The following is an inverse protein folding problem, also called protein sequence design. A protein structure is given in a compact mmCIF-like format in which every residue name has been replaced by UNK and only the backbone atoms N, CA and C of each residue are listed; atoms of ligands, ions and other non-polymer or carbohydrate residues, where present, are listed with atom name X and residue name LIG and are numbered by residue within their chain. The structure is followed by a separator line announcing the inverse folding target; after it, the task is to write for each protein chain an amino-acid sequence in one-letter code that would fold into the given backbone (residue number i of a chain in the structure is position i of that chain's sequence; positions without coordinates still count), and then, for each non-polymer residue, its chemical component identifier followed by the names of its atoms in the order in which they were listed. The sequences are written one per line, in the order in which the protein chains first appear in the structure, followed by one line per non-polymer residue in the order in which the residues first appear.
data_IF_144481306374
#
_entry.id   IF_144481306374
#
_cell.length_a   1.000
_cell.length_b   1.000
_cell.length_c   1.000
_cell.angle_alpha   90.00
_cell.angle_beta   90.00
_cell.angle_gamma   90.00
#
_symmetry.space_group_name_H-M   'P 1'
#
loop_
_entity.id
_entity.type
_entity.pdbx_description
1 polymer ?
#
# COMPACT_ATOMS: atom_id res chain seq x y z
N UNK A 1 -36.48 9.60 -15.00
CA UNK A 1 -35.95 9.45 -13.26
C UNK A 1 -35.55 8.23 -13.13
N UNK A 2 -34.18 8.34 -13.06
CA UNK A 2 -33.42 7.07 -12.73
C UNK A 2 -33.22 6.84 -11.42
N UNK A 3 -34.20 6.20 -10.82
CA UNK A 3 -33.78 5.93 -9.45
C UNK A 3 -32.47 5.51 -8.56
N UNK A 4 -31.61 6.82 -8.02
CA UNK A 4 -30.65 6.15 -7.97
C UNK A 4 -30.43 5.39 -6.06
N UNK A 5 -30.41 3.98 -6.84
CA UNK A 5 -29.86 3.01 -6.07
C UNK A 5 -28.40 3.01 -5.31
N UNK A 6 -29.35 4.19 -3.86
CA UNK A 6 -28.09 4.30 -2.82
C UNK A 6 -27.69 2.66 -1.88
N UNK A 7 -27.06 1.92 -2.21
CA UNK A 7 -26.76 0.86 -1.14
C UNK A 7 -26.52 2.09 -0.33
N UNK A 8 -26.76 1.55 1.33
CA UNK A 8 -26.43 2.08 2.39
C UNK A 8 -25.34 1.16 2.69
N UNK A 9 -24.23 2.20 3.50
CA UNK A 9 -23.35 1.24 4.14
C UNK A 9 -23.99 0.09 5.10
N UNK A 10 -22.39 -1.23 4.87
CA UNK A 10 -23.01 -2.49 5.77
C UNK A 10 -23.37 -2.05 7.04
N UNK A 11 -24.21 -2.13 7.66
CA UNK A 11 -24.62 -1.91 9.05
C UNK A 11 -23.42 -2.94 10.32
N UNK A 12 -23.40 -1.75 10.96
CA UNK A 12 -22.10 -2.30 11.98
C UNK A 12 -22.36 -3.52 12.63
N UNK A 13 -23.70 -4.21 12.83
CA UNK A 13 -23.51 -5.81 12.90
C UNK A 13 -23.00 -6.61 12.03
N UNK A 14 -22.92 -6.55 10.83
CA UNK A 14 -22.38 -6.60 9.56
C UNK A 14 -20.54 -6.79 9.85
N UNK A 15 -20.13 -5.45 10.27
CA UNK A 15 -19.18 -5.56 10.47
C UNK A 15 -18.34 -5.92 11.94
N UNK A 16 -19.01 -6.51 12.53
CA UNK A 16 -18.47 -7.18 13.98
C UNK A 16 -18.81 -8.63 13.92
N UNK A 17 -19.70 -9.19 12.59
CA UNK A 17 -19.64 -10.34 12.43
C UNK A 17 -18.48 -10.78 11.43
N UNK A 18 -18.13 -10.21 10.52
CA UNK A 18 -16.97 -10.24 9.54
C UNK A 18 -15.57 -10.04 10.35
N UNK A 19 -15.48 -9.91 11.18
CA UNK A 19 -14.42 -9.27 12.60
C UNK A 19 -14.09 -10.61 12.99
N UNK A 20 -15.16 -11.17 13.68
CA UNK A 20 -15.17 -12.49 14.04
C UNK A 20 -15.01 -13.71 13.55
N UNK A 21 -15.61 -13.98 12.23
CA UNK A 21 -15.22 -14.81 11.27
C UNK A 21 -13.50 -14.33 10.90
N UNK A 22 -12.93 -13.60 10.95
CA UNK A 22 -11.49 -13.24 10.20
C UNK A 22 -10.34 -13.78 11.60
N UNK A 23 -10.64 -13.23 12.51
CA UNK A 23 -10.32 -13.74 14.01
C UNK A 23 -10.36 -14.88 14.00
N UNK A 24 -11.56 -16.35 13.93
CA UNK A 24 -11.58 -17.37 14.28
C UNK A 24 -10.57 -17.84 12.93
N UNK A 25 -10.59 -17.43 11.18
CA UNK A 25 -9.51 -17.81 10.33
C UNK A 25 -8.11 -17.97 11.05
N UNK A 26 -7.77 -16.68 11.61
CA UNK A 26 -6.56 -16.34 12.07
C UNK A 26 -6.26 -17.38 13.06
N UNK A 27 -7.12 -18.06 14.55
CA UNK A 27 -7.36 -18.72 15.33
C UNK A 27 -6.45 -19.79 15.24
N UNK A 28 -7.42 -20.23 13.82
CA UNK A 28 -7.13 -21.83 13.15
C UNK A 28 -5.64 -21.10 12.52
N UNK A 29 -5.17 -20.91 12.05
CA UNK A 29 -4.34 -20.47 11.25
C UNK A 29 -2.72 -20.63 12.56
N UNK A 30 -2.93 -19.99 13.89
CA UNK A 30 -1.89 -19.58 14.79
C UNK A 30 -2.20 -21.47 15.29
N UNK A 31 -3.10 -21.89 15.05
CA UNK A 31 -3.31 -23.41 16.12
C UNK A 31 -2.53 -24.51 14.98
N UNK A 32 -2.43 -24.32 13.74
CA UNK A 32 -1.71 -24.87 12.50
C UNK A 32 -0.40 -24.48 12.92
N UNK A 33 0.36 -23.40 13.57
CA UNK A 33 1.56 -23.23 13.65
C UNK A 33 2.03 -22.29 12.48
N UNK A 34 1.22 -21.78 11.67
CA UNK A 34 1.44 -20.84 10.53
C UNK A 34 0.51 -19.50 10.98
N UNK A 35 0.84 -18.95 11.90
CA UNK A 35 0.93 -17.29 12.32
C UNK A 35 1.71 -16.27 11.46
N UNK A 36 0.66 -16.22 10.74
CA UNK A 36 1.28 -14.98 9.49
C UNK A 36 2.21 -13.75 10.42
N UNK A 37 1.57 -13.33 11.52
CA UNK A 37 2.43 -12.36 11.95
C UNK A 37 3.41 -12.96 13.04
N UNK A 38 4.05 -14.23 12.80
CA UNK A 38 5.35 -14.31 13.07
C UNK A 38 6.57 -14.07 11.87
N UNK A 39 5.88 -13.76 10.24
CA UNK A 39 7.08 -13.60 9.28
C UNK A 39 7.40 -12.30 9.48
N UNK A 40 8.57 -11.99 10.05
CA UNK A 40 8.99 -10.89 10.13
C UNK A 40 9.72 -9.85 8.80
N UNK A 41 10.35 -10.76 8.11
CA UNK A 41 10.82 -10.70 6.72
C UNK A 41 9.86 -11.51 5.07
N UNK A 42 9.97 -10.40 4.77
CA UNK A 42 9.89 -10.95 3.00
C UNK A 42 10.70 -10.43 2.34
N UNK A 43 11.31 -11.36 1.33
CA UNK A 43 12.49 -10.57 0.57
C UNK A 43 11.83 -10.47 -0.63
N UNK A 44 11.54 -9.02 -1.04
CA UNK A 44 10.99 -8.51 -2.13
C UNK A 44 11.95 -8.11 -3.11
N UNK A 45 11.62 -8.38 -4.40
CA UNK A 45 13.16 -8.09 -5.74
C UNK A 45 12.39 -7.27 -6.62
N UNK A 46 11.14 -7.36 -6.66
CA UNK A 46 10.27 -5.82 -7.41
C UNK A 46 9.02 -5.32 -7.27
N UNK A 47 8.70 -4.68 -7.47
CA UNK A 47 7.47 -3.43 -7.38
C UNK A 47 6.58 -3.60 -8.22
N UNK A 48 5.31 -3.19 -8.13
CA UNK A 48 4.58 -3.14 -9.13
C UNK A 48 4.76 -2.97 -10.39
N UNK A 49 5.05 -1.59 -10.17
CA UNK A 49 4.95 -0.50 -11.21
C UNK A 49 6.33 -0.66 -12.31
N UNK A 50 7.11 -1.45 -11.57
CA UNK A 50 8.67 -1.71 -11.93
C UNK A 50 8.70 -2.93 -12.82
N UNK A 51 7.93 -3.91 -12.43
CA UNK A 51 8.07 -5.52 -13.42
C UNK A 51 6.89 -4.98 -14.80
N UNK A 52 5.75 -4.09 -14.66
CA UNK A 52 5.10 -3.49 -15.73
C UNK A 52 5.96 -2.63 -16.47
N UNK A 53 6.79 -2.16 -16.21
CA UNK A 53 7.50 -0.93 -17.22
C UNK A 53 8.46 -2.56 -17.75
N UNK A 54 9.34 -3.30 -17.00
CA UNK A 54 10.45 -3.61 -17.46
C UNK A 54 9.94 -5.23 -18.16
N UNK A 55 8.33 -5.57 -17.91
CA UNK A 55 8.19 -6.13 -18.72
C UNK A 55 7.68 -5.73 -20.10
N UNK A 56 7.02 -4.65 -19.95
CA UNK A 56 6.55 -3.93 -21.13
C UNK A 56 7.87 -3.69 -22.21
N UNK A 57 8.82 -3.26 -21.59
CA UNK A 57 10.27 -2.48 -22.48
C UNK A 57 10.75 -3.73 -23.41
N UNK A 58 10.83 -5.04 -22.52
CA UNK A 58 11.68 -6.23 -22.93
C UNK A 58 10.44 -6.41 -23.66
N UNK A 59 9.24 -6.89 -23.91
CA UNK A 59 8.33 -7.45 -25.23
C UNK A 59 8.29 -6.35 -26.36
N UNK A 60 8.76 -4.98 -25.77
CA UNK A 60 8.62 -4.27 -27.21
C UNK A 60 9.83 -4.35 -27.83
N UNK A 61 10.84 -4.14 -26.84
CA UNK A 61 12.38 -5.11 -27.52
C UNK A 61 12.75 -6.02 -28.33
N UNK A 62 12.22 -7.05 -27.72
CA UNK A 62 11.98 -8.86 -28.42
C UNK A 62 11.00 -8.87 -29.86
N UNK A 63 10.04 -8.01 -30.02
CA UNK A 63 8.98 -7.57 -30.61
C UNK A 63 9.94 -6.82 -31.64
N UNK A 64 10.65 -6.34 -31.71
CA UNK A 64 11.08 -5.57 -32.77
C UNK A 64 12.79 -6.19 -33.00
N UNK A 65 13.00 -7.80 -32.60
CA UNK A 65 14.70 -7.86 -32.86
C UNK A 65 13.89 -9.50 -33.20
N UNK A 66 12.55 -9.92 -32.93
CA UNK A 66 11.79 -11.48 -33.61
C UNK A 66 11.62 -11.18 -34.94
N UNK A 67 10.88 -9.75 -35.36
CA UNK A 67 10.04 -8.93 -36.64
C UNK A 67 8.78 -9.73 -36.65
N UNK A 68 8.45 -10.77 -37.68
CA UNK A 68 7.33 -11.64 -37.92
C UNK A 68 7.78 -12.87 -37.34
N UNK A 69 8.88 -13.78 -36.59
CA UNK A 69 9.06 -14.48 -36.24
C UNK A 69 8.29 -15.21 -34.68
N UNK A 70 7.74 -15.52 -34.92
CA UNK A 70 6.34 -15.69 -33.56
C UNK A 70 6.78 -16.77 -32.52
N UNK A 71 7.62 -17.81 -33.52
CA UNK A 71 8.24 -19.10 -32.69
C UNK A 71 9.71 -18.51 -32.05
N UNK A 72 10.70 -17.20 -32.39
CA UNK A 72 11.64 -16.79 -31.61
C UNK A 72 11.32 -16.24 -30.94
N UNK A 73 9.93 -15.29 -31.01
CA UNK A 73 9.23 -14.75 -29.70
C UNK A 73 8.77 -15.15 -28.63
N UNK A 74 8.13 -16.40 -28.64
CA UNK A 74 7.63 -17.15 -28.29
C UNK A 74 8.50 -17.67 -27.19
N UNK A 75 10.01 -18.56 -27.53
CA UNK A 75 10.62 -18.45 -26.89
C UNK A 75 10.89 -17.49 -26.14
N UNK A 76 11.29 -16.40 -26.36
CA UNK A 76 11.82 -15.52 -25.49
C UNK A 76 11.33 -15.45 -24.18
N UNK A 77 9.67 -15.20 -24.42
CA UNK A 77 8.66 -14.61 -23.46
C UNK A 77 8.68 -16.54 -22.56
N UNK A 78 9.27 -18.11 -22.94
CA UNK A 78 8.90 -18.52 -22.21
C UNK A 78 10.33 -18.43 -20.91
N UNK A 79 11.46 -17.74 -21.45
CA UNK A 79 12.37 -17.21 -20.52
C UNK A 79 12.53 -16.34 -19.21
N UNK A 80 11.50 -15.95 -19.15
CA UNK A 80 10.79 -15.14 -18.12
C UNK A 80 10.13 -16.57 -17.29
N UNK A 81 10.24 -17.53 -17.55
CA UNK A 81 9.71 -18.23 -16.58
C UNK A 81 10.95 -18.85 -15.92
N UNK A 82 11.59 -18.99 -16.53
CA UNK A 82 13.38 -19.24 -15.50
C UNK A 82 13.50 -18.07 -14.68
N UNK A 83 13.14 -16.70 -14.68
CA UNK A 83 13.79 -15.62 -14.00
C UNK A 83 11.77 -14.79 -13.23
N UNK A 84 11.61 -15.98 -11.93
CA UNK A 84 10.97 -15.71 -11.08
C UNK A 84 10.91 -14.08 -10.32
N UNK A 85 10.05 -13.03 -10.36
CA UNK A 85 9.90 -12.09 -9.47
C UNK A 85 9.37 -12.21 -8.10
N UNK A 86 10.01 -11.84 -7.09
CA UNK A 86 8.78 -11.95 -5.81
C UNK A 86 8.31 -10.48 -5.62
N UNK A 87 7.14 -10.39 -5.61
CA UNK A 87 6.21 -9.39 -4.60
C UNK A 87 5.59 -9.27 -3.46
N UNK A 88 5.37 -8.39 -2.92
CA UNK A 88 4.56 -8.55 -1.58
C UNK A 88 2.95 -6.89 -1.62
N UNK A 89 2.05 -7.53 -1.60
CA UNK A 89 1.26 -5.54 -1.68
C UNK A 89 -0.19 -6.80 -0.39
N UNK A 90 -1.09 -5.90 -0.39
CA UNK A 90 -2.57 -6.13 -0.29
C UNK A 90 -3.58 -6.59 -1.42
N UNK A 91 -4.20 -7.85 -1.36
CA UNK A 91 -5.02 -8.04 -2.10
C UNK A 91 -5.81 -7.49 -2.09
N UNK A 92 -7.07 -6.98 -2.96
CA UNK A 92 -7.54 -6.17 -3.61
C UNK A 92 -8.63 -6.63 -3.83
N UNK A 93 -8.68 -7.30 -4.82
CA UNK A 93 -9.40 -8.42 -5.21
C UNK A 93 -8.95 -10.09 -5.85
N UNK A 94 -10.65 -10.56 -5.80
CA UNK A 94 -10.27 -12.00 -5.57
C UNK A 94 -11.20 -12.60 -6.60
N UNK A 95 -10.96 -13.34 -7.68
CA UNK A 95 -12.17 -13.85 -8.60
C UNK A 95 -11.58 -15.32 -8.98
N UNK A 96 -12.19 -16.03 -8.42
CA UNK A 96 -12.42 -17.54 -8.46
C UNK A 96 -12.86 -18.04 -9.72
N UNK A 97 -12.16 -18.91 -10.66
CA UNK A 97 -12.66 -19.60 -11.44
C UNK A 97 -12.47 -21.50 -11.45
N UNK A 98 -12.92 -21.99 -10.67
CA UNK A 98 -12.55 -23.49 -10.86
C UNK A 98 -11.63 -23.66 -9.90
N UNK A 99 -10.32 -23.90 -10.52
CA UNK A 99 -8.76 -24.29 -10.51
C UNK A 99 -8.11 -23.39 -10.12
N UNK A 100 -8.73 -21.99 -11.22
CA UNK A 100 -7.90 -20.92 -10.70
C UNK A 100 -8.53 -19.85 -10.37
N UNK A 101 -7.57 -18.80 -9.83
CA UNK A 101 -7.93 -17.48 -9.18
C UNK A 101 -7.08 -15.88 -9.90
N UNK A 102 -8.08 -15.77 -10.09
CA UNK A 102 -7.38 -14.18 -10.22
C UNK A 102 -7.05 -13.61 -9.04
N UNK A 103 -6.28 -12.51 -8.81
CA UNK A 103 -6.18 -11.60 -7.57
C UNK A 103 -6.01 -10.04 -7.93
N UNK A 104 -6.29 -9.12 -7.68
CA UNK A 104 -5.20 -7.67 -7.70
C UNK A 104 -4.63 -7.51 -6.65
N UNK A 105 -3.46 -7.48 -7.02
CA UNK A 105 -2.66 -7.43 -5.93
C UNK A 105 -1.85 -5.78 -5.65
N UNK A 106 -1.91 -4.67 -4.80
CA UNK A 106 -1.64 -3.43 -4.63
C UNK A 106 -0.42 -3.46 -3.90
N UNK A 107 0.98 -2.94 -4.03
CA UNK A 107 1.78 -2.51 -3.46
C UNK A 107 1.98 -1.34 -3.36
N UNK A 108 3.23 -0.95 -2.92
CA UNK A 108 3.71 1.25 -2.91
C UNK A 108 2.96 1.62 -3.86
N UNK A 109 3.59 1.03 -4.96
CA UNK A 109 3.66 1.54 -6.32
C UNK A 109 2.24 1.73 -7.01
N UNK A 110 1.76 0.35 -7.42
CA UNK A 110 0.91 0.34 -8.50
C UNK A 110 0.04 -0.89 -8.14
N UNK A 111 -0.95 -1.15 -9.08
CA UNK A 111 -1.54 -2.60 -8.40
C UNK A 111 -1.02 -3.39 -9.90
N UNK A 112 -1.23 -4.97 -9.61
CA UNK A 112 -0.48 -5.98 -10.67
C UNK A 112 -1.86 -6.99 -10.33
N UNK A 113 -1.96 -7.76 -11.70
CA UNK A 113 -3.04 -9.01 -11.73
C UNK A 113 -2.28 -10.00 -10.97
N UNK A 114 -2.38 -11.12 -10.45
CA UNK A 114 -1.83 -12.01 -9.65
C UNK A 114 -2.65 -13.65 -10.37
N UNK A 115 -2.22 -14.69 -11.17
CA UNK A 115 -3.04 -15.91 -11.54
C UNK A 115 -1.95 -16.90 -10.62
N UNK A 116 -3.27 -17.69 -9.61
CA UNK A 116 -2.82 -18.81 -9.04
C UNK A 116 -3.58 -19.66 -9.63
N UNK A 117 -3.22 -20.83 -9.78
CA UNK A 117 -3.30 -22.02 -9.95
C UNK A 117 -3.42 -22.99 -9.36
N UNK A 118 -4.34 -24.14 -8.58
CA UNK A 118 -4.10 -25.60 -8.16
C UNK A 118 -3.09 -26.26 -7.92
N UNK A 119 -2.37 -25.91 -9.75
CA UNK A 119 -1.19 -27.03 -10.34
C UNK A 119 -0.08 -26.55 -9.76
N UNK A 120 0.02 -25.28 -9.48
CA UNK A 120 1.48 -24.32 -9.64
C UNK A 120 1.87 -24.50 -8.14
N UNK A 121 0.74 -23.91 -7.16
CA UNK A 121 0.93 -24.41 -5.35
C UNK A 121 0.37 -25.26 -4.91
N UNK A 122 0.05 -26.45 -5.49
CA UNK A 122 -0.49 -27.83 -4.91
C UNK A 122 -2.19 -27.55 -4.09
N UNK A 123 -2.39 -28.48 -4.09
CA UNK A 123 -4.08 -28.54 -3.81
C UNK A 123 -3.80 -28.00 -1.93
N UNK A 124 -3.32 -28.01 -1.63
CA UNK A 124 -3.41 -27.70 0.16
C UNK A 124 -3.68 -26.44 0.61
N UNK A 125 -2.43 -26.01 0.06
CA UNK A 125 -2.68 -24.47 0.04
C UNK A 125 -3.58 -23.80 -0.62
N UNK A 126 -3.73 -24.23 -1.77
CA UNK A 126 -4.65 -24.01 -2.79
C UNK A 126 -6.17 -23.65 -1.96
N UNK A 127 -6.29 -24.47 -1.08
CA UNK A 127 -7.87 -24.92 -0.50
C UNK A 127 -7.50 -23.76 0.56
N UNK A 128 -6.37 -23.76 1.40
CA UNK A 128 -5.99 -22.43 2.68
C UNK A 128 -6.14 -20.97 1.53
N UNK A 129 -5.86 -20.97 0.58
CA UNK A 129 -6.06 -19.83 -0.70
C UNK A 129 -7.40 -19.23 -0.33
N UNK A 130 -8.00 -20.29 -0.94
CA UNK A 130 -9.16 -19.93 -0.76
C UNK A 130 -10.13 -19.20 0.32
N UNK A 131 -9.54 -19.41 1.67
CA UNK A 131 -10.41 -19.01 2.73
C UNK A 131 -9.36 -17.60 2.77
N UNK A 132 -8.42 -17.34 1.93
CA UNK A 132 -7.65 -15.80 2.57
C UNK A 132 -9.05 -14.75 2.43
N UNK A 133 -8.77 -13.69 2.53
CA UNK A 133 -9.85 -12.58 2.59
C UNK A 133 -9.12 -11.14 2.10
N UNK A 134 -10.04 -10.33 1.03
CA UNK A 134 -9.70 -9.39 0.68
C UNK A 134 -9.52 -8.46 1.83
N UNK A 135 -7.80 -7.44 1.38
CA UNK A 135 -7.55 -6.96 2.41
C UNK A 135 -6.11 -7.56 3.30
N UNK A 136 -6.40 -8.66 3.04
CA UNK A 136 -4.95 -9.26 3.73
C UNK A 136 -3.44 -8.89 2.63
N UNK A 137 -2.63 -9.49 3.09
CA UNK A 137 -1.01 -8.49 2.80
C UNK A 137 -0.65 -10.34 2.62
N UNK A 138 -0.46 -10.27 1.03
CA UNK A 138 0.58 -11.77 0.20
C UNK A 138 2.09 -11.40 0.18
N UNK A 139 2.31 -12.25 -0.11
CA UNK A 139 3.55 -12.31 -0.70
C UNK A 139 3.57 -13.34 -1.95
N UNK A 140 4.19 -13.01 -3.02
CA UNK A 140 4.15 -14.06 -4.38
C UNK A 140 5.53 -14.23 -5.10
N UNK A 141 5.90 -15.00 -5.58
CA UNK A 141 6.69 -15.65 -6.01
C UNK A 141 6.27 -15.95 -7.82
N UNK A 142 6.60 -15.83 -8.11
CA UNK A 142 6.37 -16.22 -9.83
C UNK A 142 6.96 -15.79 -10.96
N UNK A 143 6.38 -16.16 -12.27
CA UNK A 143 6.96 -14.78 -13.69
C UNK A 143 5.96 -14.22 -14.35
N UNK A 144 6.22 -13.46 -14.61
CA UNK A 144 5.64 -12.28 -15.58
C UNK A 144 5.06 -12.56 -16.78
N UNK A 145 4.02 -12.43 -16.94
CA UNK A 145 3.04 -13.14 -18.52
C UNK A 145 2.30 -12.00 -18.66
N UNK A 146 2.15 -11.81 -20.39
CA UNK A 146 0.54 -11.48 -20.41
C UNK A 146 -0.28 -12.07 -20.60
N UNK A 147 -1.87 -11.64 -20.30
CA UNK A 147 -2.63 -12.66 -19.95
C UNK A 147 -3.51 -12.59 -21.87
N UNK A 148 -4.14 -13.88 -21.90
CA UNK A 148 -5.12 -13.38 -23.54
C UNK A 148 -5.80 -11.97 -23.61
N UNK A 149 -6.16 -10.78 -22.69
CA UNK A 149 -6.53 -9.94 -22.38
C UNK A 149 -6.11 -8.92 -22.53
N UNK A 150 -4.64 -9.16 -22.73
CA UNK A 150 -3.14 -8.29 -23.02
C UNK A 150 -3.00 -8.00 -21.33
N UNK A 151 -3.48 -8.22 -20.34
CA UNK A 151 -3.09 -7.70 -18.88
C UNK A 151 -1.73 -8.02 -18.52
N UNK A 152 -1.08 -7.12 -18.01
CA UNK A 152 0.16 -7.74 -17.58
C UNK A 152 0.18 -8.34 -16.36
N UNK A 153 0.63 -9.62 -16.40
CA UNK A 153 -0.25 -10.11 -15.02
C UNK A 153 1.39 -11.19 -13.90
N UNK A 154 1.42 -11.68 -13.18
CA UNK A 154 2.30 -12.82 -12.46
C UNK A 154 1.68 -14.26 -12.39
N UNK A 155 2.69 -15.24 -12.91
CA UNK A 155 2.01 -16.75 -13.01
C UNK A 155 2.18 -17.24 -11.28
N UNK A 156 1.86 -17.05 -10.03
CA UNK A 156 2.30 -17.60 -9.24
C UNK A 156 2.08 -19.01 -8.82
N UNK A 157 3.67 -19.35 -8.50
CA UNK A 157 4.41 -20.39 -8.22
C UNK A 157 4.30 -20.65 -6.48
N UNK A 158 4.67 -19.38 -5.76
CA UNK A 158 4.59 -19.79 -4.69
C UNK A 158 3.83 -18.32 -4.01
N UNK A 159 2.78 -18.76 -2.84
CA UNK A 159 1.88 -17.80 -2.17
C UNK A 159 2.57 -17.94 -0.75
N UNK A 160 2.46 -17.10 0.11
CA UNK A 160 2.78 -16.56 1.34
C UNK A 160 1.72 -15.22 2.11
N UNK A 161 0.74 -15.91 2.93
CA UNK A 161 0.25 -15.00 4.01
C UNK A 161 1.10 -14.56 4.69
N UNK A 162 1.17 -13.15 4.48
CA UNK A 162 2.26 -12.13 5.44
C UNK A 162 1.26 -11.50 6.56
N UNK A 163 0.14 -10.90 6.53
CA UNK A 163 -0.50 -10.52 7.50
C UNK A 163 -1.67 -10.58 6.96
N UNK A 164 -2.70 -10.96 7.87
CA UNK A 164 -4.08 -11.34 7.85
C UNK A 164 -4.73 -9.93 8.30
N UNK A 165 -5.87 -9.26 7.38
CA UNK A 165 -6.53 -8.31 7.38
C UNK A 165 -7.93 -8.48 8.54
N UNK A 166 -7.92 -8.21 9.44
CA UNK A 166 -9.08 -8.65 10.48
C UNK A 166 -10.29 -7.53 10.48
N UNK A 167 -10.25 -6.59 9.72
CA UNK A 167 -11.39 -5.61 9.27
C UNK A 167 -11.92 -5.58 7.58
N UNK A 168 -13.04 -5.71 7.30
CA UNK A 168 -13.57 -5.52 5.67
C UNK A 168 -12.70 -4.34 5.23
N UNK A 169 -12.32 -3.85 4.14
CA UNK A 169 -12.02 -2.70 3.59
C UNK A 169 -13.56 -2.13 3.34
N UNK A 170 -13.79 -0.68 3.28
CA UNK A 170 -14.76 -0.14 2.73
C UNK A 170 -14.98 -0.64 1.16
N UNK A 171 -16.12 -0.59 0.91
CA UNK A 171 -16.80 -0.40 -0.38
C UNK A 171 -15.91 -0.10 -1.75
N UNK A 172 -15.32 -0.61 -2.22
CA UNK A 172 -14.25 -1.15 -3.84
C UNK A 172 -15.15 0.23 -4.26
N UNK A 173 -15.60 0.13 -4.71
CA UNK A 173 -16.85 0.69 -6.03
C UNK A 173 -16.84 2.85 -5.81
N UNK A 174 -17.27 2.89 -4.51
CA UNK A 174 -17.44 4.43 -4.88
C UNK A 174 -16.14 5.30 -3.43
N UNK A 175 -14.99 4.25 -3.12
CA UNK A 175 -14.10 5.03 -2.15
C UNK A 175 -14.74 4.90 -0.86
N UNK A 176 -13.95 5.54 -0.02
CA UNK A 176 -14.48 6.12 1.43
C UNK A 176 -15.02 8.13 0.94
N UNK A 177 -16.46 8.31 0.96
CA UNK A 177 -17.09 9.06 0.74
C UNK A 177 -17.00 9.87 2.29
N UNK A 178 -17.20 9.58 3.13
CA UNK A 178 -17.44 10.51 4.55
C UNK A 178 -16.13 10.86 5.40
N UNK A 179 -16.57 12.50 4.67
CA UNK A 179 -15.31 13.32 5.28
C UNK A 179 -14.95 12.61 6.61
N UNK A 180 -15.35 12.83 7.70
CA UNK A 180 -15.18 12.58 8.95
C UNK A 180 -14.33 11.42 9.05
N UNK A 181 -14.82 9.76 8.72
CA UNK A 181 -14.37 9.13 8.55
C UNK A 181 -12.76 8.77 7.92
N UNK A 182 -13.01 10.15 6.47
CA UNK A 182 -11.28 9.74 6.17
C UNK A 182 -10.45 10.46 6.77
N UNK A 183 -10.82 11.74 7.53
CA UNK A 183 -10.12 11.82 8.35
C UNK A 183 -9.65 11.30 9.81
N UNK A 184 -10.50 10.50 10.36
CA UNK A 184 -10.29 9.61 11.78
C UNK A 184 -9.80 8.83 11.45
N UNK A 185 -10.03 7.97 10.47
CA UNK A 185 -9.22 6.49 9.68
C UNK A 185 -8.48 6.77 8.32
N UNK A 186 -7.59 7.72 8.43
CA UNK A 186 -6.59 7.95 7.23
C UNK A 186 -5.68 7.03 6.51
N UNK A 187 -5.26 6.01 7.36
CA UNK A 187 -5.02 4.70 7.19
C UNK A 187 -5.80 4.26 5.94
N UNK A 188 -7.33 3.95 6.20
CA UNK A 188 -8.43 3.52 5.37
C UNK A 188 -8.32 4.33 4.09
N UNK A 189 -8.59 5.51 4.18
CA UNK A 189 -8.49 6.70 2.95
C UNK A 189 -7.52 6.61 1.82
N UNK A 190 -6.26 6.66 2.47
CA UNK A 190 -4.74 6.12 1.78
C UNK A 190 -4.77 4.47 0.75
N UNK A 191 -5.61 3.42 1.71
CA UNK A 191 -5.68 2.53 1.05
C UNK A 191 -6.83 2.57 -0.66
N UNK A 192 -7.56 2.94 0.03
CA UNK A 192 -8.87 2.37 -1.12
C UNK A 192 -8.74 4.12 -2.35
N UNK A 193 -8.71 5.44 -1.90
CA UNK A 193 -8.63 6.62 -2.45
C UNK A 193 -6.96 6.59 -3.09
N UNK A 194 -6.66 6.38 -4.00
CA UNK A 194 -5.22 6.35 -5.15
C UNK A 194 -5.11 7.99 -4.64
N UNK A 195 -5.93 9.03 -5.57
CA UNK A 195 -5.55 10.26 -5.46
C UNK A 195 -4.78 11.20 -4.19
N UNK A 196 -5.60 10.45 -3.01
CA UNK A 196 -5.41 11.50 -1.85
C UNK A 196 -3.83 10.51 -1.43
N UNK A 197 -3.85 9.44 -1.65
CA UNK A 197 -2.39 8.57 -1.18
C UNK A 197 -1.06 9.55 -1.90
N UNK A 198 -1.32 9.71 -3.62
CA UNK A 198 -1.05 11.07 -4.03
C UNK A 198 -0.40 12.14 -4.04
N UNK A 199 -1.72 13.11 -3.39
CA UNK A 199 -1.56 14.10 -2.99
C UNK A 199 -0.67 14.16 -1.26
N UNK A 200 -0.33 12.92 -0.64
CA UNK A 200 0.22 13.27 0.37
C UNK A 200 1.96 12.93 0.14
N UNK A 201 1.97 12.02 -0.70
CA UNK A 201 3.21 11.37 -1.79
C UNK A 201 3.85 13.04 -2.33
N UNK A 202 3.12 13.72 -2.97
CA UNK A 202 3.20 15.06 -3.38
C UNK A 202 3.55 15.97 -2.26
N UNK A 203 2.90 16.28 -1.20
CA UNK A 203 3.20 17.06 -0.29
C UNK A 203 4.58 16.92 0.53
N UNK A 204 5.23 15.17 0.72
CA UNK A 204 6.64 15.17 1.32
C UNK A 204 7.57 15.45 0.58
N UNK A 205 7.24 15.53 -0.70
CA UNK A 205 8.28 15.65 -2.19
C UNK A 205 8.82 17.62 -2.39
N UNK A 206 7.49 18.22 -1.86
CA UNK A 206 7.44 19.38 -1.92
C UNK A 206 8.67 19.51 -0.56
N UNK A 207 8.14 19.67 0.70
CA UNK A 207 9.02 19.78 1.62
C UNK A 207 10.31 19.39 1.71
N UNK A 208 10.75 18.22 1.02
CA UNK A 208 11.99 17.95 0.81
C UNK A 208 12.54 18.68 -0.54
N UNK A 209 12.46 19.34 -1.66
CA UNK A 209 12.50 20.20 -2.58
C UNK A 209 12.97 20.98 -2.05
N UNK A 210 12.20 21.30 -1.41
CA UNK A 210 12.47 23.10 -0.41
C UNK A 210 13.46 23.04 0.39
N UNK A 211 13.63 21.77 1.24
CA UNK A 211 15.35 21.53 1.87
C UNK A 211 16.40 21.24 0.80
N UNK A 212 16.05 20.57 -0.32
CA UNK A 212 17.14 20.56 -0.78
C UNK A 212 17.73 21.81 -1.69
N UNK A 213 16.53 22.71 -1.89
CA UNK A 213 17.02 23.72 -2.75
C UNK A 213 17.94 24.75 -1.73
N UNK A 214 16.77 25.11 -0.39
CA UNK A 214 17.96 26.14 0.50
C UNK A 214 19.20 25.01 1.14
N UNK A 215 19.23 23.82 1.33
CA UNK A 215 20.64 23.60 1.71
C UNK A 215 22.04 23.77 0.40
N UNK A 216 21.06 23.72 -0.97
CA UNK A 216 22.54 23.69 -1.84
C UNK A 216 22.35 25.43 -1.88
N UNK A 217 22.05 26.20 -1.65
CA UNK A 217 22.63 27.70 -1.64
C UNK A 217 23.05 28.05 -0.09
N UNK A 218 23.44 26.93 0.48
CA UNK A 218 24.55 27.11 1.61
C UNK A 218 23.40 27.54 2.84
N UNK A 219 21.64 27.36 2.98
CA UNK A 219 21.40 27.36 4.96
C UNK A 219 22.10 26.15 5.38
N UNK A 220 21.65 26.83 6.78
CA UNK A 220 21.62 24.85 7.55
C UNK A 220 20.78 25.41 7.71
N UNK A 221 19.00 23.83 7.90
CA UNK A 221 18.48 23.63 8.67
C UNK A 221 18.59 23.32 10.13
N UNK A 222 17.82 24.36 11.39
CA UNK A 222 17.97 24.23 12.34
C UNK A 222 16.86 24.17 12.94
N UNK A 223 16.87 23.50 14.38
CA UNK A 223 15.52 23.38 14.83
C UNK A 223 15.83 24.44 16.17
N UNK A 224 14.98 25.49 16.06
CA UNK A 224 14.47 25.97 17.40
C UNK A 224 13.67 25.76 18.46
N UNK A 225 13.45 25.84 19.59
CA UNK A 225 13.36 25.00 20.68
C UNK A 225 11.42 25.86 20.41
N UNK A 226 10.55 24.79 20.56
CA UNK A 226 9.17 24.67 20.60
C UNK A 226 8.36 25.77 21.81
N UNK A 227 9.72 24.86 23.25
CA UNK A 227 8.75 25.50 24.52
C UNK A 227 9.41 27.03 25.25
N UNK A 228 9.09 28.16 25.26
CA UNK A 228 9.60 29.56 25.72
C UNK A 228 9.31 29.77 26.69
N UNK A 229 10.50 30.43 27.89
CA UNK A 229 10.09 30.76 28.67
C UNK A 229 9.09 31.83 28.71
N UNK A 230 9.37 33.24 27.64
CA UNK A 230 8.83 33.99 27.56
C UNK A 230 7.62 34.08 26.34
N UNK A 231 6.69 34.86 26.52
CA UNK A 231 5.38 34.66 25.92
C UNK A 231 5.73 35.58 24.60
N UNK A 232 5.71 34.89 23.37
CA UNK A 232 6.02 36.13 22.03
C UNK A 232 4.60 35.42 21.46
N UNK A 233 3.58 36.81 21.64
CA UNK A 233 2.55 36.50 21.23
C UNK A 233 2.77 38.16 20.45
N UNK A 234 2.28 37.67 19.38
CA UNK A 234 1.57 38.71 18.12
C UNK A 234 0.07 39.02 18.91
N UNK A 235 -1.16 39.10 17.98
CA UNK A 235 -2.48 39.43 18.59
C UNK A 235 -3.19 37.61 19.19
N UNK A 236 -2.11 36.80 19.12
CA UNK A 236 -3.12 35.65 19.69
C UNK A 236 -2.60 35.01 21.00
N UNK A 237 -3.61 34.88 21.51
CA UNK A 237 -3.47 33.96 22.95
C UNK A 237 -2.53 32.79 23.00
N UNK A 238 -1.48 33.03 23.34
CA UNK A 238 -0.95 31.46 23.83
C UNK A 238 -1.11 30.58 24.21
N UNK A 239 -0.70 29.33 24.26
CA UNK A 239 -1.05 27.84 24.69
C UNK A 239 0.77 28.23 25.77
N UNK A 240 -0.44 27.97 27.02
CA UNK A 240 0.24 27.99 28.44
C UNK A 240 0.44 26.76 29.20
N UNK A 241 1.57 26.38 29.27
CA UNK A 241 2.59 25.01 30.28
C UNK A 241 3.17 25.39 31.14
N UNK A 242 3.55 24.28 32.07
CA UNK A 242 3.88 24.11 33.15
C UNK A 242 5.48 23.11 33.44
N UNK A 243 6.54 23.37 33.19
CA UNK A 243 7.67 22.90 33.64
C UNK A 243 8.18 22.74 35.02
N UNK A 244 7.49 21.49 35.82
CA UNK A 244 7.57 21.14 37.21
C UNK A 244 8.96 21.23 37.78
N UNK A 245 9.90 20.61 36.63
CA UNK A 245 11.40 20.53 37.52
C UNK A 245 12.22 21.94 37.43
N UNK A 246 11.78 22.72 36.61
CA UNK A 246 12.19 24.06 36.25
C UNK A 246 11.57 25.05 37.31
N UNK A 247 9.99 24.84 38.19
CA UNK A 247 9.08 25.48 38.41
C UNK A 247 8.72 26.79 37.81
N UNK A 248 8.69 26.84 36.53
CA UNK A 248 8.12 27.77 35.99
C UNK A 248 7.59 27.83 34.68
N UNK A 249 6.69 28.62 34.48
CA UNK A 249 5.69 29.46 33.43
C UNK A 249 6.39 28.86 31.80
N UNK A 250 5.81 28.12 31.06
CA UNK A 250 6.19 27.99 29.88
C UNK A 250 4.86 28.15 28.63
N UNK A 251 5.71 28.74 27.25
CA UNK A 251 4.63 28.74 26.11
C UNK A 251 4.68 28.20 24.94
N UNK A 252 4.11 27.73 24.79
CA UNK A 252 4.13 27.23 23.14
C UNK A 252 4.13 28.44 21.98
N UNK A 253 5.68 28.19 21.13
CA UNK A 253 5.87 29.66 20.43
C UNK A 253 4.75 29.81 19.50
N UNK A 254 4.17 30.62 19.25
CA UNK A 254 3.58 31.08 17.67
C UNK A 254 4.06 31.58 16.66
N UNK A 255 5.20 32.12 16.72
CA UNK A 255 5.94 32.75 15.66
C UNK A 255 7.25 32.47 16.24
N UNK A 256 8.38 32.49 14.83
CA UNK A 256 9.87 32.17 14.63
C UNK A 256 10.14 33.09 15.01
N UNK A 257 10.27 34.73 15.41
CA UNK A 257 11.02 36.08 15.61
C UNK A 257 11.76 35.64 16.85
N UNK A 258 12.00 34.42 17.46
CA UNK A 258 12.96 34.33 18.18
C UNK A 258 14.08 33.67 17.58
N UNK A 259 14.08 33.21 16.12
CA UNK A 259 15.49 32.77 15.26
C UNK A 259 15.90 34.04 15.08
N UNK A 260 17.09 34.42 15.27
CA UNK A 260 17.84 35.61 14.34
C UNK A 260 18.19 35.39 12.60
N UNK A 261 17.25 36.27 12.53
CA UNK A 261 17.53 36.18 10.69
C UNK A 261 18.51 36.43 10.73
N UNK A 262 19.27 36.02 9.24
CA UNK A 262 20.61 36.95 8.72
C UNK A 262 20.53 38.22 8.08
N UNK A 263 19.05 38.88 8.44
CA UNK A 263 18.87 39.54 7.46
C UNK A 263 18.53 41.02 9.39
N UNK A 264 18.60 40.85 10.31
CA UNK A 264 18.37 41.30 11.58
C UNK A 264 20.17 41.59 12.50
#
# INVERSE_FOLDING_TARGET
MAEENRTAPAPEQDIHEQKRIRMEKLDELKADGRDPFTITKFDVTAKADAVKRTYTEQEAAWKEQCGEDEEAFQARLETLKEQPVTIAGRMMSKRGMGRAVFLDLQDSTDRIQVYVRVNDIGKELFKEFKKWDIGDIIGVKGFVFRTKMGEISIHAQEITLLSKALLPLPEKWHGLKNQDTRYRKRYLDLIVNPDVKQTFVTRSRILREIRDYLDNLGYVEVETPVLLPIQIAAAAKPFITYHNTLDMKMYLRCLLYTSPSPRD
#
